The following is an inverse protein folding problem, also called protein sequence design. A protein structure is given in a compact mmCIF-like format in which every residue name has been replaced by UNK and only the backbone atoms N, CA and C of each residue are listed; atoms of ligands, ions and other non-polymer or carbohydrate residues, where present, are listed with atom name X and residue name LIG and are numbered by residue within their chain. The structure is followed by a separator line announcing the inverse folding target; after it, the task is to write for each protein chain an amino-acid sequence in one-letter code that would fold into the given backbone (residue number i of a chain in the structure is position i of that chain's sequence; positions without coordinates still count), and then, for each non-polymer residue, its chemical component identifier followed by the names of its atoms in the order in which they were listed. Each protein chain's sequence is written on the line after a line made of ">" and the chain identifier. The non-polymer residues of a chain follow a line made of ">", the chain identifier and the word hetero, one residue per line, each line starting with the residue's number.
data_IF_638863084407
#
_entry.id   IF_638863084407
#
_cell.length_a   1.000
_cell.length_b   1.000
_cell.length_c   1.000
_cell.angle_alpha   90.00
_cell.angle_beta   90.00
_cell.angle_gamma   90.00
#
_symmetry.space_group_name_H-M   'P 1'
#
loop_
_entity.id
_entity.type
_entity.pdbx_description
1 polymer ?
#
# COMPACT_ATOMS: atom_id res chain seq x y z
N UNK A 1 -21.03 4.38 -11.11
CA UNK A 1 -19.92 4.06 -10.36
C UNK A 1 -19.64 3.30 -9.03
N UNK A 2 -18.89 2.30 -8.76
CA UNK A 2 -19.14 2.11 -7.42
C UNK A 2 -17.73 1.96 -6.34
N UNK A 3 -18.54 2.57 -5.06
CA UNK A 3 -17.95 3.34 -4.03
C UNK A 3 -18.23 2.20 -3.03
N UNK A 4 -16.91 2.30 -2.15
CA UNK A 4 -16.38 1.59 -1.18
C UNK A 4 -16.69 2.51 0.27
N UNK A 5 -17.91 2.59 0.81
CA UNK A 5 -17.68 2.99 1.87
C UNK A 5 -17.64 2.46 3.08
N UNK A 6 -17.58 3.62 4.04
CA UNK A 6 -16.83 3.08 5.30
C UNK A 6 -17.82 3.36 6.46
N UNK A 7 -18.32 2.13 6.83
CA UNK A 7 -19.47 1.67 7.64
C UNK A 7 -19.88 3.12 9.30
N UNK A 8 -20.78 3.41 8.99
CA UNK A 8 -21.19 4.74 10.22
C UNK A 8 -20.92 4.07 11.54
N UNK A 9 -20.97 2.57 11.44
CA UNK A 9 -20.80 2.26 12.94
C UNK A 9 -19.49 1.76 13.46
N UNK A 10 -18.49 2.04 12.60
CA UNK A 10 -16.92 2.12 12.66
C UNK A 10 -16.87 2.89 13.62
N UNK A 11 -16.42 2.46 14.89
CA UNK A 11 -15.69 3.28 16.12
C UNK A 11 -14.23 3.54 16.30
N UNK A 12 -13.84 2.33 15.83
CA UNK A 12 -12.28 2.19 15.97
C UNK A 12 -11.00 2.51 15.00
N UNK A 13 -10.61 3.51 15.81
CA UNK A 13 -9.56 4.15 14.63
C UNK A 13 -8.86 2.61 13.82
N UNK A 14 -8.16 1.68 14.11
CA UNK A 14 -7.73 0.65 13.74
C UNK A 14 -8.69 0.35 12.79
N UNK A 15 -9.81 -0.05 13.22
CA UNK A 15 -10.37 -0.73 12.05
C UNK A 15 -10.75 0.30 10.48
N UNK A 16 -11.09 1.47 11.01
CA UNK A 16 -11.52 2.48 9.97
C UNK A 16 -10.02 2.50 9.37
N UNK A 17 -8.49 2.52 9.79
CA UNK A 17 -6.81 2.58 8.44
C UNK A 17 -7.27 1.49 8.31
N UNK A 18 -7.58 0.34 8.68
CA UNK A 18 -7.48 -0.98 7.91
C UNK A 18 -8.28 -0.97 6.89
N UNK A 19 -9.21 -0.18 6.82
CA UNK A 19 -10.84 -0.22 5.89
C UNK A 19 -9.94 0.44 4.78
N UNK A 20 -8.79 1.53 5.06
CA UNK A 20 -8.47 2.62 3.98
C UNK A 20 -7.08 1.19 3.57
N UNK A 21 -6.56 1.19 4.28
CA UNK A 21 -5.05 0.47 4.07
C UNK A 21 -4.80 -0.94 3.82
N UNK A 22 -5.93 -1.70 4.43
CA UNK A 22 -5.32 -3.03 4.70
C UNK A 22 -5.20 -4.05 3.80
N UNK A 23 -5.29 -3.62 2.07
CA UNK A 23 -5.20 -4.58 1.22
C UNK A 23 -3.41 -4.78 0.75
N UNK A 24 -2.91 -6.11 0.62
CA UNK A 24 -1.78 -6.60 0.40
C UNK A 24 -0.90 -5.36 0.35
N UNK A 25 -1.48 -4.74 -0.88
CA UNK A 25 -0.10 -4.10 -1.46
C UNK A 25 -0.20 -2.69 -0.76
N UNK A 26 -1.34 -2.27 -0.50
CA UNK A 26 -1.70 -0.85 -0.75
C UNK A 26 -0.27 0.20 0.29
N UNK A 27 0.04 -0.22 1.04
CA UNK A 27 1.05 0.56 1.95
C UNK A 27 2.10 0.67 1.31
N UNK A 28 1.92 -0.59 0.46
CA UNK A 28 3.89 -0.53 -0.47
C UNK A 28 3.53 0.62 -1.79
N UNK A 29 2.45 0.54 -2.35
CA UNK A 29 1.90 1.24 -3.45
C UNK A 29 1.97 2.58 -2.57
N UNK A 30 1.48 3.01 -1.74
CA UNK A 30 1.98 4.42 -0.96
C UNK A 30 3.42 4.65 -1.17
N UNK A 31 4.25 3.92 -0.55
CA UNK A 31 5.39 3.99 0.19
C UNK A 31 6.11 4.14 -1.97
N UNK A 32 6.02 3.16 -2.49
CA UNK A 32 6.16 3.63 -3.91
C UNK A 32 5.99 5.20 -4.81
N UNK A 33 4.73 5.75 -4.51
CA UNK A 33 4.28 6.80 -4.67
C UNK A 33 4.96 7.92 -4.18
N UNK A 34 5.74 7.69 -2.93
CA UNK A 34 6.34 8.89 -2.02
C UNK A 34 7.76 9.13 -3.12
N UNK A 35 7.91 8.64 -3.80
CA UNK A 35 9.39 8.41 -4.69
C UNK A 35 8.98 9.21 -6.28
N UNK A 36 7.49 10.01 -6.42
CA UNK A 36 7.12 10.21 -7.74
C UNK A 36 5.93 9.50 -8.24
N UNK A 37 5.51 10.07 -9.31
CA UNK A 37 4.09 9.99 -9.82
C UNK A 37 4.97 8.17 -10.53
N UNK A 38 3.58 7.80 -10.83
CA UNK A 38 3.58 6.71 -11.65
C UNK A 38 2.98 5.99 -12.09
N UNK A 39 3.10 5.31 -13.17
CA UNK A 39 2.22 5.22 -14.19
C UNK A 39 1.81 3.11 -13.80
N UNK A 40 0.42 3.07 -13.87
CA UNK A 40 0.16 2.19 -13.67
C UNK A 40 1.19 0.48 -14.28
N UNK A 41 1.53 0.93 -15.48
CA UNK A 41 2.10 0.00 -15.75
C UNK A 41 3.57 -0.33 -15.04
N UNK A 42 3.74 0.40 -14.13
CA UNK A 42 5.48 1.09 -13.57
C UNK A 42 5.09 0.05 -12.41
N UNK A 43 3.88 0.47 -11.90
CA UNK A 43 3.46 -0.44 -10.55
C UNK A 43 3.28 -1.71 -10.85
N UNK A 44 2.97 -2.18 -11.99
CA UNK A 44 2.46 -3.73 -12.07
C UNK A 44 3.78 -4.68 -12.45
N UNK A 45 5.12 -3.31 -12.90
CA UNK A 45 6.79 -3.92 -13.19
C UNK A 45 7.30 -4.14 -11.60
N UNK A 46 6.99 -3.54 -10.50
CA UNK A 46 7.48 -3.25 -9.20
C UNK A 46 6.83 -4.34 -8.35
N UNK A 47 5.64 -4.79 -8.77
CA UNK A 47 4.97 -5.34 -7.32
C UNK A 47 4.79 -6.67 -8.58
N UNK A 48 5.60 -7.41 -8.85
CA UNK A 48 5.37 -8.96 -10.01
C UNK A 48 4.70 -9.73 -9.31
N UNK A 49 4.51 -10.28 -7.74
CA UNK A 49 4.10 -11.19 -7.31
C UNK A 49 2.57 -10.72 -7.06
N UNK A 50 1.82 -9.85 -7.50
CA UNK A 50 0.39 -9.86 -7.69
C UNK A 50 0.18 -9.77 -8.86
N UNK A 51 -0.79 -9.87 -9.32
CA UNK A 51 -1.71 -10.04 -10.71
C UNK A 51 -1.65 -8.21 -11.02
N UNK A 52 -1.57 -8.07 -12.37
CA UNK A 52 -1.80 -6.50 -12.28
C UNK A 52 -3.29 -6.40 -11.99
N UNK A 53 -4.76 -7.39 -12.25
CA UNK A 53 -6.01 -6.79 -12.26
C UNK A 53 -5.85 -6.60 -10.18
N UNK A 54 -4.88 -6.90 -9.35
CA UNK A 54 -5.09 -6.90 -8.08
C UNK A 54 -4.51 -5.66 -7.73
N UNK A 55 -3.21 -5.13 -8.26
CA UNK A 55 -2.97 -3.84 -8.18
C UNK A 55 -3.65 -2.91 -8.58
N UNK A 56 -4.66 -3.00 -9.76
CA UNK A 56 -5.27 -2.12 -10.46
C UNK A 56 -6.63 -2.15 -9.14
N UNK A 57 -6.84 -2.97 -8.76
CA UNK A 57 -7.80 -2.82 -7.88
C UNK A 57 -7.61 -2.11 -6.62
N UNK A 58 -6.43 -2.35 -6.06
CA UNK A 58 -6.21 -1.58 -4.99
C UNK A 58 -6.00 -0.15 -5.36
N UNK A 59 -5.25 0.45 -6.33
CA UNK A 59 -4.95 1.59 -6.63
C UNK A 59 -6.56 2.50 -6.86
N UNK A 60 -7.52 1.59 -7.32
CA UNK A 60 -8.90 1.87 -7.76
C UNK A 60 -9.17 2.31 -5.90
N UNK A 61 -9.24 1.32 -4.72
CA UNK A 61 -9.45 1.68 -3.71
C UNK A 61 -8.98 2.86 -3.01
N UNK A 62 -7.58 2.82 -3.05
CA UNK A 62 -6.59 4.07 -2.86
C UNK A 62 -7.29 5.57 -3.47
N UNK A 63 -7.32 5.17 -4.95
CA UNK A 63 -8.15 6.59 -5.00
C UNK A 63 -9.82 6.98 -4.88
N UNK A 64 -10.17 6.16 -4.26
CA UNK A 64 -11.49 6.10 -3.50
C UNK A 64 -11.38 6.82 -2.34
N UNK A 65 -10.25 6.26 -1.62
CA UNK A 65 -10.44 7.30 -0.34
C UNK A 65 -9.33 8.35 -0.13
N UNK A 66 -9.76 8.83 -1.61
CA UNK A 66 -8.51 10.04 -1.64
C UNK A 66 -6.78 10.07 -1.36
N UNK A 67 -6.76 8.84 -1.12
CA UNK A 67 -5.15 8.69 -0.56
C UNK A 67 -4.76 8.85 -1.67
N UNK A 68 -4.54 8.46 -3.06
CA UNK A 68 -3.88 8.86 -4.22
C UNK A 68 -4.74 9.65 -5.34
N UNK A 69 -4.15 10.21 -5.83
CA UNK A 69 -5.05 10.60 -7.64
C UNK A 69 -4.50 10.55 -9.06
N UNK A 70 -5.33 10.56 -9.19
CA UNK A 70 -5.17 9.76 -11.42
C UNK A 70 -5.33 10.87 -12.34
N UNK A 71 -4.22 10.94 -12.43
CA UNK A 71 -4.14 12.48 -13.94
C UNK A 71 -3.66 11.54 -15.43
N UNK A 72 -4.81 12.08 -16.12
CA UNK A 72 -4.97 11.50 -17.33
C UNK A 72 -4.16 12.36 -18.41
N UNK A 73 -3.20 11.86 -19.11
CA UNK A 73 -2.46 12.75 -19.73
C UNK A 73 -2.99 12.14 -21.14
N UNK A 74 -3.28 13.96 -21.98
CA UNK A 74 -4.46 13.35 -23.27
C UNK A 74 -2.78 13.57 -24.10
N UNK A 75 -2.06 13.05 -24.16
CA UNK A 75 -0.83 12.71 -25.26
C UNK A 75 -1.33 11.79 -26.72
N UNK A 76 0.18 11.56 -27.11
CA UNK A 76 -0.09 10.07 -28.07
C UNK A 76 1.11 9.09 -27.76
N UNK A 77 0.74 8.59 -27.35
CA UNK A 77 -0.33 7.92 -26.61
C UNK A 77 -1.30 8.18 -25.65
N UNK A 78 -2.05 8.27 -25.46
CA UNK A 78 -3.01 8.50 -23.80
C UNK A 78 -2.09 7.58 -22.99
N UNK A 79 -2.03 8.51 -21.68
CA UNK A 79 -1.60 7.51 -20.40
C UNK A 79 -1.97 8.55 -19.01
N UNK A 80 -1.70 7.16 -18.14
CA UNK A 80 -2.48 8.14 -16.46
C UNK A 80 -1.19 7.99 -15.62
N UNK A 81 -1.34 8.69 -15.07
CA UNK A 81 -0.86 8.44 -13.67
C UNK A 81 -1.02 8.42 -12.19
N UNK A 82 -0.11 8.03 -11.68
CA UNK A 82 -0.79 7.87 -10.28
C UNK A 82 -0.22 8.85 -9.22
N UNK A 83 -0.37 9.41 -8.34
CA UNK A 83 0.68 10.21 -7.36
C UNK A 83 -0.45 10.58 -6.07
N UNK A 84 0.52 10.59 -4.79
CA UNK A 84 0.15 10.59 -3.60
C UNK A 84 -0.76 12.34 -3.02
N UNK A 85 -2.10 12.11 -2.68
CA UNK A 85 -2.54 13.37 -2.37
C UNK A 85 -1.51 14.04 -1.11
N UNK A 86 -2.39 15.07 -0.57
CA UNK A 86 -1.63 16.03 0.61
C UNK A 86 -2.10 14.84 2.00
N UNK A 87 -3.62 14.18 1.72
CA UNK A 87 -3.78 13.09 2.62
C UNK A 87 -2.89 12.13 2.60
N UNK A 88 -2.74 11.65 1.23
CA UNK A 88 -2.08 10.19 1.48
C UNK A 88 -0.98 10.49 2.03
N UNK A 89 -0.45 11.59 2.20
CA UNK A 89 1.22 12.07 2.95
C UNK A 89 0.91 11.87 4.16
N UNK A 90 -0.40 12.14 4.84
CA UNK A 90 -0.44 11.64 6.30
C UNK A 90 -0.32 10.74 6.46
N UNK A 91 -0.17 9.52 5.76
CA UNK A 91 -0.30 8.18 6.13
C UNK A 91 1.63 7.53 6.14
N UNK A 92 2.20 8.50 5.60
CA UNK A 92 3.51 7.73 5.50
C UNK A 92 4.02 7.64 6.97
N UNK A 93 4.19 8.54 7.94
CA UNK A 93 4.30 8.29 9.20
C UNK A 93 4.02 7.10 9.72
N UNK A 94 3.04 6.56 9.06
CA UNK A 94 2.39 5.27 10.17
C UNK A 94 3.11 3.98 8.77
N UNK A 95 3.00 4.13 7.71
CA UNK A 95 3.64 3.33 6.94
C UNK A 95 5.13 3.03 7.46
N UNK A 96 5.94 4.18 7.77
CA UNK A 96 7.35 3.72 8.35
C UNK A 96 7.34 2.99 9.60
N UNK A 97 6.29 3.21 10.63
CA UNK A 97 6.20 2.42 11.61
C UNK A 97 5.60 0.97 11.55
N UNK A 98 4.78 1.05 10.20
CA UNK A 98 4.75 -0.33 10.19
C UNK A 98 5.52 -1.48 9.68
N UNK A 99 6.51 -0.36 8.57
CA UNK A 99 7.54 -1.05 8.00
C UNK A 99 8.54 -1.68 9.00
N UNK A 100 8.64 -0.73 10.34
CA UNK A 100 9.76 -1.20 10.81
C UNK A 100 9.33 -1.90 12.19
N UNK A 101 8.20 -2.00 12.55
CA UNK A 101 7.91 -3.23 13.31
C UNK A 101 7.54 -4.48 12.40
N UNK A 102 7.32 -4.26 10.82
CA UNK A 102 7.60 -5.37 10.38
C UNK A 102 8.80 -6.26 10.08
N UNK A 103 9.68 -5.47 9.83
CA UNK A 103 10.88 -6.04 9.60
C UNK A 103 11.69 -6.66 11.11
N UNK A 104 11.15 -5.78 12.61
CA UNK A 104 11.93 -6.31 13.41
C UNK A 104 10.88 -7.82 13.71
N UNK A 105 10.19 -8.40 13.35
CA UNK A 105 9.41 -9.26 13.43
C UNK A 105 9.53 -10.44 12.27
N UNK A 106 10.62 -9.99 11.26
CA UNK A 106 10.49 -10.86 10.19
C UNK A 106 11.55 -12.27 10.80
N UNK A 107 10.94 -13.34 10.46
CA UNK A 107 11.80 -14.16 10.28
C UNK A 107 13.36 -14.73 10.23
N UNK A 108 14.21 -15.02 10.56
CA UNK A 108 15.24 -15.78 9.91
C UNK A 108 14.95 -16.45 8.51
N UNK A 109 15.29 -16.47 7.36
CA UNK A 109 14.94 -17.19 6.58
C UNK A 109 15.67 -17.86 5.86
N UNK A 110 15.38 -16.78 5.73
CA UNK A 110 16.12 -17.73 5.57
C UNK A 110 16.17 -17.31 5.19
N UNK A 111 16.44 -17.99 4.85
CA UNK A 111 16.82 -17.53 5.36
C UNK A 111 15.99 -18.64 5.77
N UNK A 112 15.61 -18.41 5.64
CA UNK A 112 14.72 -18.52 6.23
C UNK A 112 14.48 -19.13 6.92
N UNK A 113 15.29 -19.77 7.32
CA UNK A 113 15.43 -20.57 8.10
C UNK A 113 15.98 -20.47 8.99
N UNK A 114 16.43 -20.33 9.24
CA UNK A 114 16.76 -19.93 11.18
C UNK A 114 16.32 -19.75 11.59
N UNK A 115 15.95 -19.50 11.45
CA UNK A 115 15.59 -18.91 12.17
C UNK A 115 14.87 -18.94 13.24
N UNK A 116 15.14 -18.64 13.58
CA UNK A 116 15.19 -17.98 14.33
C UNK A 116 14.88 -18.57 15.42
N UNK A 117 15.94 -18.31 15.44
CA UNK A 117 15.70 -18.20 15.83
C UNK A 117 16.11 -17.77 17.19
N UNK A 118 16.45 -17.19 16.90
CA UNK A 118 16.10 -16.57 17.91
C UNK A 118 15.63 -16.48 18.30
N UNK A 119 15.77 -16.07 17.44
CA UNK A 119 15.22 -15.93 18.31
C UNK A 119 14.32 -15.89 18.89
N UNK A 120 14.77 -16.23 18.83
CA UNK A 120 14.39 -15.99 19.05
C UNK A 120 13.84 -15.79 20.28
N UNK A 121 14.25 -15.82 20.45
CA UNK A 121 13.99 -15.38 20.31
C UNK A 121 13.51 -15.21 21.44
N UNK A 122 13.76 -14.54 21.20
CA UNK A 122 12.77 -14.02 21.92
C UNK A 122 12.21 -13.32 21.62
N UNK A 123 11.24 -13.13 21.27
CA UNK A 123 10.05 -13.27 21.63
C UNK A 123 9.58 -13.20 22.15
N UNK A 124 9.64 -13.36 22.10
CA UNK A 124 9.21 -13.92 22.08
C UNK A 124 8.71 -14.26 22.39
#
# INVERSE_FOLDING_TARGET
>A
MYKKKIPFDIDCGIKITMEVIGGKWKSCIIQELCTGPKRPSELHRLFTEASPRVINQQLKELEMHGIISKKIFMELPPHSEYAITELGKTLIPLIEQLEIWGDSFRPETVSYTHLRAHETDSYL
#
